data_IF_929187598296
#
_entry.id   IF_929187598296
#
_cell.length_a   1.000
_cell.length_b   1.000
_cell.length_c   1.000
_cell.angle_alpha   90.00
_cell.angle_beta   90.00
_cell.angle_gamma   90.00
#
_symmetry.space_group_name_H-M   'P 1'
#
loop_
_entity.id
_entity.type
_entity.pdbx_description
1 polymer ?
#
# COMPACT_ATOMS: atom_id res chain seq x y z
N UNK A 1 30.78 17.62 -8.00
CA UNK A 1 30.12 17.15 -6.53
C UNK A 1 29.49 17.65 -5.77
N UNK A 2 28.43 17.68 -5.86
CA UNK A 2 27.53 18.91 -4.68
C UNK A 2 27.73 17.34 -3.49
N UNK A 3 28.34 18.06 -2.35
CA UNK A 3 28.61 17.09 -1.57
C UNK A 3 27.96 17.53 -0.01
N UNK A 4 27.14 16.84 -0.43
CA UNK A 4 25.97 17.24 0.80
C UNK A 4 25.89 16.31 2.11
N UNK A 5 26.24 16.88 3.42
CA UNK A 5 26.79 16.43 4.48
C UNK A 5 25.88 16.18 5.34
N UNK A 6 24.37 16.66 4.93
CA UNK A 6 23.45 16.71 6.14
C UNK A 6 22.71 15.44 7.11
N UNK A 7 22.75 15.79 7.84
CA UNK A 7 22.88 14.09 8.95
C UNK A 7 20.91 14.17 9.05
N UNK A 8 20.45 13.45 9.15
CA UNK A 8 18.90 12.85 9.40
C UNK A 8 18.50 13.91 10.68
N UNK A 9 19.45 13.78 11.41
CA UNK A 9 18.95 14.75 12.71
C UNK A 9 19.03 16.07 12.34
N UNK A 10 19.69 16.55 11.77
CA UNK A 10 19.98 17.99 11.03
C UNK A 10 18.40 18.11 9.98
N UNK A 11 18.20 17.21 9.80
CA UNK A 11 16.85 17.75 8.56
C UNK A 11 15.72 17.92 9.43
N UNK A 12 15.93 19.32 9.69
CA UNK A 12 14.44 20.00 10.40
C UNK A 12 13.32 20.58 9.31
N UNK A 13 12.12 20.03 9.62
CA UNK A 13 10.95 19.92 8.87
C UNK A 13 10.86 21.74 9.28
N UNK A 14 10.72 22.30 7.75
CA UNK A 14 10.80 23.80 8.08
C UNK A 14 8.72 24.34 8.02
N UNK A 15 8.17 23.30 7.84
CA UNK A 15 6.46 23.61 7.49
C UNK A 15 6.08 23.97 8.69
N UNK A 16 5.11 24.92 8.33
CA UNK A 16 4.28 25.82 9.41
C UNK A 16 2.92 24.52 10.13
N UNK A 17 2.51 25.46 10.96
CA UNK A 17 1.63 24.26 11.90
C UNK A 17 0.48 23.90 10.55
N UNK A 18 0.23 24.82 9.63
CA UNK A 18 -0.81 24.40 8.84
C UNK A 18 -0.69 23.18 8.01
N UNK A 19 0.71 22.83 7.70
CA UNK A 19 1.12 22.05 7.27
C UNK A 19 1.71 20.92 7.52
N UNK A 20 1.70 20.74 9.08
CA UNK A 20 1.31 19.68 9.94
C UNK A 20 0.89 18.42 9.31
N UNK A 21 -0.37 18.80 8.60
CA UNK A 21 -1.30 17.47 7.78
C UNK A 21 -0.05 16.77 6.85
N UNK A 22 0.88 17.33 6.06
CA UNK A 22 2.15 16.93 5.77
C UNK A 22 2.88 15.51 6.57
N UNK A 23 3.37 15.97 7.60
CA UNK A 23 4.19 15.26 8.42
C UNK A 23 3.20 13.70 8.65
N UNK A 24 2.02 14.35 8.86
CA UNK A 24 0.85 12.90 8.98
C UNK A 24 0.55 11.91 7.81
N UNK A 25 1.43 12.28 6.92
CA UNK A 25 1.37 11.56 5.15
C UNK A 25 2.78 10.43 5.51
N UNK A 26 2.40 9.35 5.37
CA UNK A 26 3.58 8.71 5.24
C UNK A 26 3.60 8.05 3.75
N UNK A 27 4.39 8.13 2.60
CA UNK A 27 4.58 7.61 1.59
C UNK A 27 5.02 6.68 1.47
N UNK A 28 5.01 5.46 0.94
CA UNK A 28 5.99 4.53 1.04
C UNK A 28 5.85 3.85 -0.52
N UNK A 29 7.10 3.82 -0.96
CA UNK A 29 7.59 2.85 -2.19
C UNK A 29 8.20 1.46 -1.95
N UNK A 30 7.12 0.89 -3.04
CA UNK A 30 7.48 -0.77 -2.66
C UNK A 30 8.24 -0.85 -3.91
N UNK A 31 9.33 -1.51 -3.65
CA UNK A 31 10.70 -1.96 -4.67
C UNK A 31 10.80 -3.59 -4.54
N UNK A 32 10.76 -4.89 -5.44
CA UNK A 32 10.90 -5.92 -5.42
C UNK A 32 12.53 -6.16 -5.73
N UNK A 33 13.48 -6.98 -5.14
CA UNK A 33 14.55 -6.88 -5.40
C UNK A 33 14.95 -7.86 -6.54
N UNK A 34 13.76 -8.59 -6.81
CA UNK A 34 14.20 -9.79 -8.08
C UNK A 34 14.47 -10.94 -8.04
N UNK A 35 14.53 -10.98 -6.69
CA UNK A 35 15.00 -12.59 -5.95
C UNK A 35 14.14 -13.69 -5.83
N UNK A 36 13.02 -13.28 -6.82
CA UNK A 36 11.89 -14.16 -6.63
C UNK A 36 12.29 -16.07 -7.25
N UNK A 37 13.00 -15.79 -8.65
CA UNK A 37 13.38 -16.64 -9.07
C UNK A 37 14.72 -16.74 -9.74
N UNK A 38 15.22 -18.09 -9.81
CA UNK A 38 17.00 -18.16 -10.48
C UNK A 38 16.95 -18.24 -11.97
N UNK A 39 15.79 -17.95 -12.99
CA UNK A 39 16.00 -18.29 -14.23
C UNK A 39 15.47 -16.63 -15.12
N UNK A 40 15.32 -15.96 -14.37
CA UNK A 40 14.74 -14.51 -15.05
C UNK A 40 15.50 -13.32 -14.29
N UNK A 41 15.97 -12.50 -15.31
CA UNK A 41 16.20 -10.97 -14.62
C UNK A 41 16.20 -10.77 -13.05
N UNK A 42 16.97 -10.51 -12.22
CA UNK A 42 17.31 -10.09 -10.83
C UNK A 42 17.20 -8.57 -11.00
N UNK A 43 16.75 -7.80 -12.08
CA UNK A 43 16.67 -6.35 -11.50
C UNK A 43 15.36 -5.81 -10.99
N UNK A 44 15.96 -5.05 -10.00
CA UNK A 44 14.34 -4.77 -9.00
C UNK A 44 13.97 -3.94 -9.73
N UNK A 45 12.79 -4.05 -9.60
CA UNK A 45 11.09 -3.55 -10.24
C UNK A 45 10.07 -3.07 -8.96
N UNK A 46 8.84 -2.31 -10.09
CA UNK A 46 8.05 -1.30 -9.01
C UNK A 46 7.42 -2.19 -8.66
N UNK A 47 6.80 -2.48 -7.47
CA UNK A 47 5.41 -2.63 -6.80
C UNK A 47 4.24 -2.09 -7.63
N UNK A 48 3.56 -2.79 -8.55
CA UNK A 48 2.45 -2.14 -9.05
C UNK A 48 1.00 -2.30 -8.10
N UNK A 49 0.97 -0.89 -7.45
CA UNK A 49 -0.07 -0.43 -6.34
C UNK A 49 -1.33 -0.43 -7.27
N UNK A 50 -1.98 -0.94 -7.95
CA UNK A 50 -3.34 -1.26 -8.28
C UNK A 50 -4.54 -1.18 -7.16
N UNK A 51 -4.29 -1.02 -6.08
CA UNK A 51 -5.18 -1.02 -5.35
C UNK A 51 -6.10 0.15 -4.89
N UNK A 52 -7.84 0.59 -4.61
CA UNK A 52 -8.23 1.12 -4.22
C UNK A 52 -8.73 1.41 -2.69
N UNK A 53 -8.64 1.25 -1.92
CA UNK A 53 -8.49 1.07 -0.63
C UNK A 53 -8.26 2.31 0.32
N UNK A 54 -8.95 2.52 1.61
CA UNK A 54 -8.65 3.63 2.15
C UNK A 54 -9.43 3.11 3.79
N UNK A 55 -8.30 2.93 4.83
CA UNK A 55 -9.11 2.72 6.31
C UNK A 55 -9.06 3.86 7.01
N UNK A 56 -10.67 3.67 7.97
CA UNK A 56 -9.81 4.93 8.46
C UNK A 56 -10.04 4.92 10.01
N UNK A 57 -9.35 5.26 10.79
CA UNK A 57 -9.30 5.12 12.61
C UNK A 57 -9.06 3.84 12.72
N UNK A 58 -8.76 2.73 12.02
CA UNK A 58 -9.15 1.29 11.99
C UNK A 58 -10.63 0.93 12.49
N UNK A 59 -11.86 1.85 11.95
CA UNK A 59 -13.24 1.72 12.30
C UNK A 59 -13.95 1.53 11.05
N UNK A 60 -13.44 2.12 9.69
CA UNK A 60 -14.38 1.90 8.21
C UNK A 60 -13.09 1.37 7.63
N UNK A 61 -13.68 1.05 6.29
CA UNK A 61 -13.06 0.68 5.41
C UNK A 61 -13.77 0.87 3.93
N UNK A 62 -13.15 1.71 3.16
CA UNK A 62 -13.64 1.62 1.66
C UNK A 62 -13.11 0.98 0.52
N UNK A 63 -13.84 0.06 -0.33
CA UNK A 63 -12.80 -0.46 -0.75
C UNK A 63 -13.78 -0.60 -2.33
N UNK A 64 -12.89 -0.43 -3.92
CA UNK A 64 -13.92 -0.58 -4.66
C UNK A 64 -12.90 -0.41 -6.00
N UNK A 65 -13.65 0.12 -7.01
CA UNK A 65 -12.38 0.46 -8.37
C UNK A 65 -12.28 1.91 -8.62
N UNK A 66 -12.94 2.85 -7.69
CA UNK A 66 -12.35 3.97 -8.17
C UNK A 66 -11.44 4.30 -7.65
N UNK A 67 -10.35 5.23 -8.88
CA UNK A 67 -9.49 5.97 -8.19
C UNK A 67 -9.60 7.29 -7.35
N UNK A 68 -8.84 7.47 -7.03
CA UNK A 68 -8.54 9.16 -6.30
C UNK A 68 -8.56 10.32 -7.67
N UNK A 69 -9.00 10.21 -8.43
CA UNK A 69 -9.19 11.29 -9.45
C UNK A 69 -10.78 11.33 -9.95
N UNK A 70 -10.93 12.66 -10.94
CA UNK A 70 -12.05 13.32 -11.23
C UNK A 70 -12.95 12.25 -11.86
N UNK A 71 -12.07 11.31 -12.97
CA UNK A 71 -12.87 10.11 -13.75
C UNK A 71 -13.97 9.36 -13.00
N UNK A 72 -13.02 8.69 -11.81
CA UNK A 72 -13.91 7.83 -10.91
C UNK A 72 -14.38 8.61 -10.20
N UNK A 73 -14.77 10.57 -9.22
CA UNK A 73 -14.94 10.76 -8.60
C UNK A 73 -16.19 11.24 -8.80
N UNK A 74 -16.24 12.18 -10.30
CA UNK A 74 -17.16 13.16 -10.45
C UNK A 74 -18.53 12.44 -10.44
N UNK A 75 -18.46 11.13 -10.76
CA UNK A 75 -19.96 10.54 -11.31
C UNK A 75 -20.55 10.80 -12.75
N UNK A 76 -20.10 11.24 -13.31
CA UNK A 76 -20.27 11.73 -14.82
C UNK A 76 -19.43 11.17 -15.53
N UNK A 77 -18.13 10.44 -15.12
CA UNK A 77 -17.08 9.98 -15.40
C UNK A 77 -16.96 8.55 -15.72
N UNK A 78 -16.29 7.52 -15.50
CA UNK A 78 -16.83 6.24 -15.50
C UNK A 78 -17.57 5.38 -14.46
N UNK A 79 -17.84 4.62 -14.85
CA UNK A 79 -18.90 3.43 -13.43
C UNK A 79 -17.89 2.78 -12.87
N UNK A 80 -18.08 3.19 -11.56
CA UNK A 80 -17.32 2.63 -10.58
C UNK A 80 -18.18 1.82 -9.27
N UNK A 81 -17.99 0.63 -8.50
CA UNK A 81 -18.24 0.50 -7.75
C UNK A 81 -17.36 0.45 -6.55
N UNK A 82 -17.94 0.80 -5.31
CA UNK A 82 -17.46 0.70 -3.79
C UNK A 82 -18.47 0.16 -2.89
N UNK A 83 -17.63 -0.36 -1.70
CA UNK A 83 -18.23 -1.13 -0.31
C UNK A 83 -17.60 -0.22 0.61
N UNK A 84 -18.64 0.00 1.61
CA UNK A 84 -18.04 0.70 2.95
C UNK A 84 -18.21 -0.01 3.95
N UNK A 85 -17.55 -0.64 4.53
CA UNK A 85 -17.45 -1.85 5.25
C UNK A 85 -17.23 -0.96 7.05
N UNK A 86 -18.24 -1.28 7.98
CA UNK A 86 -18.27 -0.93 9.56
C UNK A 86 -18.64 -1.97 9.92
N UNK A 87 -17.82 -2.45 10.62
CA UNK A 87 -18.12 -3.84 11.65
C UNK A 87 -18.44 -3.26 12.88
N UNK A 88 -19.57 -3.68 13.63
CA UNK A 88 -19.90 -4.21 14.82
C UNK A 88 -18.59 -5.00 16.02
N UNK A 89 -18.25 -5.58 15.07
CA UNK A 89 -17.32 -6.47 16.42
C UNK A 89 -15.92 -5.84 16.70
N UNK A 90 -16.18 -5.28 17.89
CA UNK A 90 -15.18 -4.06 18.09
C UNK A 90 -13.98 -4.90 18.86
N UNK A 91 -13.01 -4.64 19.22
CA UNK A 91 -11.86 -4.70 20.12
C UNK A 91 -10.86 -3.80 20.56
N UNK A 92 -10.22 -3.93 21.33
CA UNK A 92 -9.29 -3.49 22.73
C UNK A 92 -8.27 -2.91 21.85
N UNK A 93 -8.04 -1.65 21.46
CA UNK A 93 -6.63 -0.76 20.62
C UNK A 93 -6.06 -0.08 21.21
N UNK A 94 -5.21 0.37 20.84
CA UNK A 94 -4.53 2.14 21.34
C UNK A 94 -4.45 3.00 20.14
N UNK A 95 -4.59 4.21 20.36
CA UNK A 95 -4.43 5.12 19.24
C UNK A 95 -3.83 6.49 20.01
N UNK A 96 -2.59 6.68 19.25
CA UNK A 96 -1.93 7.76 20.32
C UNK A 96 -1.30 7.51 21.83
N UNK A 97 -1.27 6.40 21.43
CA UNK A 97 -1.31 6.06 23.44
C UNK A 97 -1.95 5.86 24.26
N UNK A 98 -3.52 6.09 23.72
CA UNK A 98 -4.61 6.27 24.44
C UNK A 98 -5.40 5.21 24.16
N UNK A 99 -6.16 4.40 25.04
CA UNK A 99 -7.46 3.55 24.95
C UNK A 99 -8.31 3.46 23.82
N UNK A 100 -8.15 2.98 22.48
CA UNK A 100 -9.31 3.25 21.82
C UNK A 100 -10.27 1.63 21.60
N UNK A 101 -11.50 1.87 21.20
CA UNK A 101 -12.36 0.93 20.16
C UNK A 101 -12.24 0.87 19.03
N UNK A 102 -11.48 0.00 18.04
CA UNK A 102 -11.12 0.02 17.09
C UNK A 102 -12.39 -1.16 16.46
N UNK A 103 -12.61 -1.52 15.18
CA UNK A 103 -13.49 -2.63 14.10
C UNK A 103 -12.37 -3.50 13.76
N UNK A 104 -12.79 -4.93 14.26
CA UNK A 104 -11.71 -5.77 14.31
C UNK A 104 -11.17 -6.35 12.53
N UNK A 105 -12.27 -6.24 11.63
CA UNK A 105 -12.38 -5.78 9.93
C UNK A 105 -11.11 -4.91 9.96
N UNK A 106 -11.68 -3.65 9.85
CA UNK A 106 -10.55 -2.66 9.38
C UNK A 106 -8.97 -2.59 10.33
N UNK A 107 -8.63 -3.16 11.47
CA UNK A 107 -7.61 -2.87 12.43
C UNK A 107 -6.65 -3.98 11.65
N UNK A 108 -7.87 -5.59 11.52
CA UNK A 108 -7.02 -6.78 11.04
C UNK A 108 -6.34 -6.53 9.62
N UNK A 109 -7.41 -5.61 8.70
CA UNK A 109 -6.64 -5.70 7.14
C UNK A 109 -5.92 -4.50 7.72
N UNK A 110 -5.52 -3.21 8.08
CA UNK A 110 -4.61 -2.72 8.37
C UNK A 110 -3.46 -3.05 8.47
N UNK A 111 -2.96 -4.29 9.78
CA UNK A 111 -1.88 -4.62 10.38
C UNK A 111 -1.61 -6.02 9.43
N UNK A 112 -2.71 -6.36 8.68
CA UNK A 112 -2.09 -7.38 7.62
C UNK A 112 -1.24 -6.89 6.21
N UNK A 113 -1.76 -5.70 5.95
CA UNK A 113 -0.92 -4.73 4.38
C UNK A 113 0.12 -4.39 5.65
N UNK A 114 0.08 -3.28 6.55
CA UNK A 114 1.92 -2.79 6.93
C UNK A 114 2.28 -4.21 7.41
N UNK A 115 2.25 -5.29 7.84
CA UNK A 115 3.21 -6.47 8.17
C UNK A 115 3.78 -7.33 6.54
N UNK A 116 2.54 -7.04 5.28
CA UNK A 116 3.27 -7.33 3.88
C UNK A 116 4.20 -6.60 3.59
N UNK A 117 3.80 -4.91 3.60
CA UNK A 117 4.85 -3.92 3.23
C UNK A 117 6.06 -3.68 3.94
N UNK A 118 5.84 -4.21 5.42
CA UNK A 118 7.01 -3.99 6.13
C UNK A 118 8.33 -4.94 6.17
N UNK A 119 7.66 -5.99 5.41
CA UNK A 119 8.36 -7.66 5.55
C UNK A 119 8.06 -8.28 6.76
N UNK A 120 7.32 -8.10 7.60
CA UNK A 120 7.17 -9.01 8.75
C UNK A 120 5.95 -9.85 8.07
N UNK A 121 5.83 -10.63 6.90
CA UNK A 121 5.42 -11.36 6.62
C UNK A 121 6.18 -12.59 5.79
N UNK A 122 6.15 -13.96 5.65
CA UNK A 122 6.88 -14.45 4.73
C UNK A 122 6.53 -14.28 3.16
N UNK A 123 7.86 -13.85 2.31
CA UNK A 123 7.12 -14.29 1.06
C UNK A 123 6.35 -15.47 0.38
N UNK A 124 5.30 -14.48 -0.21
CA UNK A 124 4.01 -15.47 -1.03
C UNK A 124 4.54 -15.84 -2.62
N UNK A 125 5.73 -17.34 -2.48
CA UNK A 125 5.92 -17.37 -3.92
C UNK A 125 5.09 -18.37 -4.69
N UNK A 126 4.95 -17.50 -5.69
CA UNK A 126 3.56 -18.67 -7.14
C UNK A 126 4.53 -19.36 -7.65
N UNK A 127 4.11 -20.15 -7.66
CA UNK A 127 4.62 -21.51 -8.45
C UNK A 127 4.03 -21.66 -10.24
N UNK A 128 4.67 -22.04 -10.90
CA UNK A 128 4.17 -22.06 -12.71
C UNK A 128 2.77 -22.78 -12.51
N UNK A 129 2.48 -24.05 -11.63
CA UNK A 129 1.17 -24.31 -11.98
C UNK A 129 0.51 -23.96 -10.93
N UNK A 130 0.37 -22.80 -10.64
CA UNK A 130 -1.12 -22.47 -9.77
C UNK A 130 -1.89 -21.85 -10.77
N UNK A 131 -2.93 -21.98 -10.81
CA UNK A 131 -4.26 -22.07 -11.74
C UNK A 131 -4.29 -20.17 -10.91
N UNK A 132 -4.64 -19.10 -11.55
CA UNK A 132 -5.52 -17.96 -11.55
C UNK A 132 -6.83 -18.05 -10.67
N UNK A 133 -6.46 -17.91 -9.61
CA UNK A 133 -7.66 -17.79 -8.38
C UNK A 133 -8.33 -16.36 -8.20
N UNK A 134 -9.50 -16.38 -8.25
CA UNK A 134 -10.40 -14.81 -7.41
C UNK A 134 -9.31 -13.94 -6.73
N UNK A 135 -8.05 -14.21 -6.19
CA UNK A 135 -7.09 -13.57 -5.50
C UNK A 135 -6.20 -12.81 -5.91
N UNK A 136 -6.26 -12.90 -7.32
CA UNK A 136 -5.50 -12.30 -7.98
C UNK A 136 -3.81 -12.46 -7.72
N UNK A 137 -3.06 -13.56 -7.54
CA UNK A 137 -1.88 -13.84 -6.75
C UNK A 137 -0.85 -12.94 -7.91
N UNK A 138 0.31 -12.39 -7.60
CA UNK A 138 1.46 -11.93 -8.48
C UNK A 138 1.46 -12.57 -9.54
N UNK A 139 1.97 -12.05 -10.63
CA UNK A 139 2.29 -12.95 -11.86
C UNK A 139 3.57 -13.88 -11.62
N UNK A 140 3.25 -14.87 -11.77
CA UNK A 140 5.09 -15.63 -11.44
C UNK A 140 6.34 -15.10 -12.25
N UNK A 141 6.01 -14.39 -12.72
CA UNK A 141 7.01 -13.61 -13.77
C UNK A 141 6.61 -11.96 -14.20
N UNK A 142 8.05 -11.37 -14.03
CA UNK A 142 7.67 -10.18 -13.64
C UNK A 142 7.75 -9.50 -15.36
N UNK A 143 6.55 -8.60 -15.68
CA UNK A 143 6.20 -8.01 -16.94
C UNK A 143 7.83 -7.42 -17.44
N UNK A 144 8.52 -7.84 -18.75
CA UNK A 144 9.47 -7.03 -18.81
C UNK A 144 9.01 -5.50 -19.29
N UNK A 145 10.07 -4.57 -18.63
CA UNK A 145 9.62 -3.14 -18.98
C UNK A 145 9.60 -3.36 -20.28
N UNK A 146 9.23 -2.62 -21.04
CA UNK A 146 9.39 -1.91 -22.56
C UNK A 146 10.52 -0.82 -22.94
N UNK A 147 11.53 -1.05 -21.77
CA UNK A 147 12.95 -0.17 -22.45
C UNK A 147 13.93 -1.36 -22.95
N UNK A 148 13.93 -2.39 -22.93
CA UNK A 148 14.78 -3.36 -23.68
C UNK A 148 14.33 -3.66 -25.22
N UNK A 149 13.67 -2.66 -26.01
CA UNK A 149 14.05 -2.43 -27.49
C UNK A 149 13.85 -0.98 -27.55
N UNK A 150 14.87 -0.38 -27.66
CA UNK A 150 15.70 0.69 -28.03
C UNK A 150 17.28 0.68 -28.06
#
# INVERSE_FOLDING_TARGET
MLSDWTSLAEEKWLGTRTEQEELDVCVFLLIDEGKLTPATDTSPSLLYIHTKLMIVDDKRVIMGSANLNDRSQKGDGDSEIALVVEDDDMLDSTMDGKPDQVARFAASLRRKLFREHLGLIQPQLVTRDETTDSFMRCAPTPQRGRDALA
#
